data_IF_657165207508
#
_entry.id   IF_657165207508
#
_cell.length_a   1.000
_cell.length_b   1.000
_cell.length_c   1.000
_cell.angle_alpha   90.00
_cell.angle_beta   90.00
_cell.angle_gamma   90.00
#
_symmetry.space_group_name_H-M   'P 1'
#
loop_
_entity.id
_entity.type
_entity.pdbx_description
1 polymer ?
#
# COMPACT_ATOMS: atom_id res chain seq x y z
N UNK A 1 -86.07 19.13 10.01
CA UNK A 1 -84.97 18.63 8.30
C UNK A 1 -85.25 19.29 7.38
N UNK A 2 -85.08 20.85 6.93
CA UNK A 2 -85.45 20.87 6.04
C UNK A 2 -84.63 22.45 5.66
N UNK A 3 -83.74 22.52 6.47
CA UNK A 3 -83.05 23.71 6.56
C UNK A 3 -81.10 23.68 6.56
N UNK A 4 -81.18 22.17 6.61
CA UNK A 4 -79.67 21.89 6.38
C UNK A 4 -78.90 21.40 5.01
N UNK A 5 -79.60 21.32 4.18
CA UNK A 5 -79.73 20.76 2.76
C UNK A 5 -79.35 21.83 1.74
N UNK A 6 -80.18 22.98 1.84
CA UNK A 6 -79.91 24.35 0.90
C UNK A 6 -78.19 24.80 1.13
N UNK A 7 -77.61 24.36 2.35
CA UNK A 7 -76.35 25.36 2.59
C UNK A 7 -74.80 24.19 1.73
N UNK A 8 -75.64 22.91 1.75
CA UNK A 8 -74.37 22.30 1.19
C UNK A 8 -73.99 21.91 -0.35
N UNK A 9 -74.56 23.03 -1.26
CA UNK A 9 -74.64 23.14 -2.71
C UNK A 9 -74.20 24.32 -3.27
N UNK A 10 -73.89 25.48 -2.24
CA UNK A 10 -73.17 26.76 -2.26
C UNK A 10 -71.74 26.69 -2.05
N UNK A 11 -70.77 26.09 -2.43
CA UNK A 11 -69.63 26.02 -2.56
C UNK A 11 -69.15 25.57 -3.97
N UNK A 12 -68.30 26.83 -4.59
CA UNK A 12 -67.76 26.55 -5.39
C UNK A 12 -68.58 26.58 -6.82
N UNK A 13 -69.21 27.52 -7.33
CA UNK A 13 -69.16 28.35 -8.64
C UNK A 13 -68.17 29.46 -8.59
N UNK A 14 -67.05 29.34 -8.97
CA UNK A 14 -66.06 30.62 -9.41
C UNK A 14 -66.69 31.86 -10.10
N UNK A 15 -66.67 32.76 -9.33
CA UNK A 15 -67.45 33.98 -10.14
C UNK A 15 -66.85 34.49 -11.20
N UNK A 16 -67.64 34.26 -12.19
CA UNK A 16 -67.20 33.79 -13.48
C UNK A 16 -66.99 35.76 -14.06
N UNK A 17 -65.43 35.96 -14.37
CA UNK A 17 -65.29 37.42 -14.60
C UNK A 17 -66.21 37.97 -15.57
N UNK A 18 -66.87 38.39 -15.75
CA UNK A 18 -67.93 39.73 -16.42
C UNK A 18 -67.14 40.14 -17.57
N UNK A 19 -66.27 40.25 -18.10
CA UNK A 19 -64.96 40.55 -18.85
C UNK A 19 -64.53 39.66 -19.90
N UNK A 20 -64.61 38.55 -19.95
CA UNK A 20 -64.21 37.48 -20.71
C UNK A 20 -64.74 36.55 -21.00
N UNK A 21 -66.02 36.71 -22.21
CA UNK A 21 -66.46 35.80 -22.59
C UNK A 21 -64.96 34.99 -23.45
N UNK A 22 -64.77 34.18 -23.47
CA UNK A 22 -63.95 33.04 -24.47
C UNK A 22 -63.80 33.15 -25.67
N UNK A 23 -62.87 33.14 -26.44
CA UNK A 23 -62.92 32.99 -28.25
C UNK A 23 -64.38 32.17 -28.33
N UNK A 24 -64.19 30.64 -27.62
CA UNK A 24 -65.20 30.18 -28.32
C UNK A 24 -66.91 30.40 -27.72
N UNK A 25 -66.80 30.73 -26.72
CA UNK A 25 -68.49 31.01 -26.04
C UNK A 25 -68.74 32.55 -27.02
N UNK A 26 -67.73 33.40 -27.75
CA UNK A 26 -68.48 34.25 -28.66
C UNK A 26 -68.66 33.68 -30.11
N UNK A 27 -68.23 32.87 -29.99
CA UNK A 27 -68.23 31.87 -31.48
C UNK A 27 -69.91 30.99 -31.58
N UNK A 28 -69.93 30.66 -30.37
CA UNK A 28 -70.95 30.00 -30.41
C UNK A 28 -71.79 31.26 -29.98
N UNK A 29 -71.84 32.11 -29.42
CA UNK A 29 -73.38 33.07 -29.61
C UNK A 29 -73.56 33.42 -30.77
N UNK A 30 -72.27 33.84 -32.05
CA UNK A 30 -72.59 34.12 -33.05
C UNK A 30 -73.13 33.16 -34.23
N UNK A 31 -72.72 32.01 -33.73
CA UNK A 31 -73.45 30.80 -34.39
C UNK A 31 -75.39 30.49 -34.30
N UNK A 32 -75.28 31.51 -32.99
CA UNK A 32 -76.80 31.70 -32.77
C UNK A 32 -77.32 32.28 -33.05
N UNK A 33 -76.43 33.47 -33.19
CA UNK A 33 -77.12 34.77 -33.84
C UNK A 33 -77.71 33.99 -35.65
N UNK A 34 -76.45 33.75 -36.39
CA UNK A 34 -76.51 33.42 -37.50
C UNK A 34 -77.89 32.02 -37.53
N UNK A 35 -78.24 30.96 -36.80
CA UNK A 35 -79.12 29.99 -36.85
C UNK A 35 -80.28 31.10 -36.74
N UNK A 36 -80.28 31.74 -36.23
CA UNK A 36 -81.90 32.98 -35.49
C UNK A 36 -82.18 33.84 -37.16
N UNK A 37 -81.52 34.30 -37.90
CA UNK A 37 -81.28 34.79 -38.95
C UNK A 37 -81.97 33.84 -40.06
N UNK A 38 -81.45 32.59 -39.89
CA UNK A 38 -81.92 31.48 -41.13
C UNK A 38 -83.11 31.25 -40.26
N UNK A 39 -83.47 30.78 -39.57
CA UNK A 39 -84.92 30.65 -38.82
C UNK A 39 -85.93 31.68 -39.66
N UNK A 40 -85.34 32.58 -39.09
CA UNK A 40 -86.15 33.77 -39.47
C UNK A 40 -86.57 33.72 -41.27
N UNK A 41 -85.55 34.08 -42.20
CA UNK A 41 -85.48 33.52 -43.56
C UNK A 41 -86.36 32.39 -43.64
N UNK A 42 -86.02 31.77 -43.08
CA UNK A 42 -86.69 30.28 -43.81
C UNK A 42 -88.17 30.78 -43.41
N UNK A 43 -89.17 31.32 -42.43
CA UNK A 43 -89.95 31.59 -41.62
C UNK A 43 -90.62 32.20 -43.00
N UNK A 44 -89.97 33.42 -43.05
CA UNK A 44 -90.27 34.15 -44.12
C UNK A 44 -90.76 33.38 -45.83
N UNK A 45 -89.91 33.27 -45.97
CA UNK A 45 -89.90 32.52 -47.16
C UNK A 45 -91.09 31.02 -47.09
N UNK A 46 -91.55 30.82 -45.96
CA UNK A 46 -92.75 29.90 -46.20
C UNK A 46 -94.63 30.72 -45.52
N UNK A 47 -93.95 31.62 -45.39
CA UNK A 47 -95.32 31.74 -45.12
C UNK A 47 -95.62 33.54 -46.55
N UNK A 48 -94.91 33.76 -47.57
CA UNK A 48 -94.65 34.04 -48.59
C UNK A 48 -95.40 32.82 -49.70
N UNK A 49 -94.78 31.58 -49.26
CA UNK A 49 -95.48 30.29 -50.12
C UNK A 49 -96.90 30.18 -49.94
N UNK A 50 -97.49 30.09 -48.43
CA UNK A 50 -98.63 30.29 -48.49
C UNK A 50 -99.70 30.65 -48.39
N UNK A 51 -99.15 32.45 -48.51
CA UNK A 51 -99.76 33.64 -49.04
C UNK A 51 -100.36 33.64 -50.43
N UNK A 52 -99.09 32.77 -51.36
CA UNK A 52 -99.36 32.68 -53.12
C UNK A 52 -100.23 31.80 -53.03
N UNK A 53 -100.19 30.63 -52.30
CA UNK A 53 -100.92 29.29 -52.39
C UNK A 53 -102.57 29.86 -51.89
N UNK A 54 -102.47 30.61 -50.64
CA UNK A 54 -103.85 31.39 -50.53
C UNK A 54 -104.58 32.14 -52.16
N UNK A 55 -103.97 33.20 -52.24
CA UNK A 55 -104.18 33.54 -53.54
C UNK A 55 -104.33 32.87 -54.84
N UNK A 56 -103.76 31.89 -55.04
CA UNK A 56 -103.92 30.57 -55.92
C UNK A 56 -105.51 30.23 -55.86
N UNK A 57 -105.61 29.72 -54.26
CA UNK A 57 -106.87 29.30 -53.95
C UNK A 57 -108.28 30.19 -54.18
N UNK A 58 -108.18 31.61 -54.12
CA UNK A 58 -108.81 32.68 -54.29
C UNK A 58 -109.34 32.51 -55.42
N UNK A 59 -108.66 32.70 -56.42
CA UNK A 59 -108.26 32.65 -57.91
C UNK A 59 -109.26 31.11 -58.49
N UNK A 60 -108.93 30.27 -57.76
CA UNK A 60 -109.46 29.23 -58.52
C UNK A 60 -110.59 28.63 -57.80
N UNK A 61 -110.91 29.42 -57.11
CA UNK A 61 -113.02 29.13 -56.64
C UNK A 61 -113.75 29.88 -56.77
N UNK A 62 -113.27 30.85 -57.64
CA UNK A 62 -114.00 32.41 -58.26
C UNK A 62 -114.20 31.41 -59.50
N UNK A 63 -113.66 29.94 -60.36
CA UNK A 63 -113.98 29.85 -61.36
C UNK A 63 -115.15 28.61 -61.34
N UNK A 64 -115.45 28.18 -60.69
CA UNK A 64 -116.24 26.51 -59.84
C UNK A 64 -117.78 27.15 -59.04
N UNK A 65 -117.24 28.07 -58.53
CA UNK A 65 -118.68 28.76 -58.09
C UNK A 65 -119.83 29.45 -59.44
N UNK A 66 -119.11 30.03 -59.85
CA UNK A 66 -120.13 30.25 -61.33
C UNK A 66 -120.99 29.43 -62.25
N UNK A 67 -120.22 28.73 -62.46
CA UNK A 67 -121.03 27.28 -63.21
C UNK A 67 -121.50 26.39 -62.20
N UNK A 68 -122.36 26.56 -61.29
CA UNK A 68 -122.86 26.10 -60.26
C UNK A 68 -124.34 26.37 -60.37
N UNK A 69 -124.58 27.93 -60.59
CA UNK A 69 -125.65 28.47 -60.77
C UNK A 69 -126.87 28.16 -61.67
N UNK A 70 -125.98 27.78 -62.88
CA UNK A 70 -126.92 27.80 -64.55
C UNK A 70 -127.35 26.23 -64.63
N UNK A 71 -127.58 25.31 -63.76
CA UNK A 71 -127.85 23.97 -64.30
C UNK A 71 -128.89 24.07 -63.18
N UNK A 72 -129.86 24.58 -62.34
CA UNK A 72 -131.23 23.83 -62.07
C UNK A 72 -132.30 24.90 -62.40
N UNK A 73 -133.63 24.49 -62.53
CA UNK A 73 -134.66 25.67 -63.51
C UNK A 73 -134.69 25.90 -64.62
N UNK A 74 -134.72 24.75 -66.06
CA UNK A 74 -135.81 25.24 -67.10
C UNK A 74 -137.28 24.54 -67.08
N UNK A 75 -138.08 25.57 -66.41
CA UNK A 75 -139.48 25.54 -66.84
C UNK A 75 -139.86 26.93 -67.11
N UNK A 76 -140.87 26.87 -68.54
CA UNK A 76 -141.14 27.92 -68.93
C UNK A 76 -142.43 28.82 -68.54
N UNK A 77 -142.11 30.33 -68.07
CA UNK A 77 -143.21 30.76 -68.28
C UNK A 77 -143.25 32.45 -67.17
N UNK A 78 -142.19 32.89 -66.73
CA UNK A 78 -142.31 33.77 -66.23
C UNK A 78 -141.12 34.74 -66.40
N UNK A 79 -140.53 35.39 -67.45
CA UNK A 79 -138.73 35.68 -68.32
C UNK A 79 -139.49 37.37 -68.23
N UNK A 80 -139.89 38.22 -67.11
CA UNK A 80 -139.91 39.50 -67.02
C UNK A 80 -139.36 39.87 -65.92
N UNK A 81 -139.37 39.35 -64.64
CA UNK A 81 -139.48 39.77 -63.07
C UNK A 81 -137.57 39.36 -62.79
N UNK A 82 -137.34 38.53 -63.39
CA UNK A 82 -135.69 37.72 -63.03
C UNK A 82 -134.96 38.31 -64.18
N UNK A 83 -135.33 38.59 -65.33
CA UNK A 83 -133.29 39.33 -65.77
C UNK A 83 -133.38 40.33 -65.34
N UNK A 84 -133.97 41.36 -64.35
CA UNK A 84 -133.83 42.71 -63.78
C UNK A 84 -133.26 42.23 -62.44
N UNK A 85 -133.31 41.26 -61.83
CA UNK A 85 -132.87 40.98 -59.99
C UNK A 85 -131.14 40.67 -60.90
N UNK A 86 -131.29 39.62 -61.66
CA UNK A 86 -129.71 38.77 -62.15
C UNK A 86 -128.95 39.65 -62.67
N UNK A 87 -129.12 40.52 -63.37
CA UNK A 87 -128.41 42.38 -64.01
C UNK A 87 -127.82 42.70 -62.76
N UNK A 88 -128.84 43.65 -61.56
CA UNK A 88 -128.26 43.75 -60.53
C UNK A 88 -127.50 43.20 -59.86
N UNK A 89 -127.81 41.83 -59.36
CA UNK A 89 -126.76 41.20 -58.57
C UNK A 89 -125.36 40.86 -59.21
N UNK A 90 -125.72 40.55 -60.83
CA UNK A 90 -124.31 40.58 -61.71
C UNK A 90 -123.68 41.07 -61.06
N UNK A 91 -123.81 43.11 -61.64
CA UNK A 91 -123.36 44.16 -61.73
C UNK A 91 -122.89 44.39 -60.68
N UNK A 92 -123.74 44.02 -58.87
CA UNK A 92 -123.19 44.28 -57.86
C UNK A 92 -121.97 43.24 -57.65
N UNK A 93 -121.96 42.13 -57.56
CA UNK A 93 -121.09 41.24 -57.71
C UNK A 93 -119.90 41.09 -58.58
N UNK A 94 -119.95 41.68 -59.42
CA UNK A 94 -119.06 41.89 -60.88
C UNK A 94 -118.18 43.18 -59.92
N UNK A 95 -119.09 44.33 -59.61
CA UNK A 95 -117.82 45.81 -58.83
C UNK A 95 -117.53 45.01 -57.33
N UNK A 96 -118.57 44.26 -56.83
CA UNK A 96 -118.05 43.20 -55.50
C UNK A 96 -116.41 42.87 -56.01
N UNK A 97 -116.54 41.70 -56.56
CA UNK A 97 -115.14 40.99 -56.93
C UNK A 97 -113.83 41.69 -57.52
N UNK A 98 -114.48 42.73 -59.07
CA UNK A 98 -113.50 43.41 -58.80
C UNK A 98 -112.87 44.33 -57.93
N UNK A 99 -113.18 45.42 -57.09
CA UNK A 99 -113.11 45.80 -55.44
C UNK A 99 -111.93 44.82 -54.78
N UNK A 100 -112.65 44.06 -54.65
CA UNK A 100 -111.93 42.69 -53.83
C UNK A 100 -110.59 42.45 -54.38
N UNK A 101 -110.47 42.40 -55.83
CA UNK A 101 -109.26 41.61 -56.81
C UNK A 101 -108.39 43.17 -56.64
N UNK A 102 -108.52 44.19 -56.80
CA UNK A 102 -108.24 45.48 -56.81
C UNK A 102 -107.39 45.82 -55.75
N UNK A 103 -108.28 45.90 -54.53
CA UNK A 103 -107.64 45.89 -53.27
C UNK A 103 -106.68 45.11 -52.91
N UNK A 104 -107.25 43.34 -52.69
CA UNK A 104 -106.15 42.34 -52.91
C UNK A 104 -104.92 42.07 -53.86
N UNK A 105 -104.32 42.72 -54.89
CA UNK A 105 -103.84 43.02 -55.70
C UNK A 105 -102.90 44.36 -54.94
N UNK A 106 -103.60 45.52 -54.82
CA UNK A 106 -103.01 46.37 -54.00
C UNK A 106 -102.22 45.69 -52.67
N UNK A 107 -102.94 45.25 -51.85
CA UNK A 107 -102.61 44.96 -50.71
C UNK A 107 -101.04 43.74 -51.06
N UNK A 108 -101.31 43.22 -51.73
CA UNK A 108 -100.34 41.95 -52.18
C UNK A 108 -98.79 42.71 -52.73
N UNK A 109 -99.42 44.29 -53.35
CA UNK A 109 -97.86 44.45 -54.42
C UNK A 109 -97.17 44.99 -53.07
N UNK A 110 -98.06 45.70 -51.98
CA UNK A 110 -97.34 46.51 -50.77
C UNK A 110 -96.96 45.32 -50.18
N UNK A 111 -97.17 44.59 -49.59
CA UNK A 111 -96.64 43.53 -48.71
C UNK A 111 -95.61 42.64 -50.12
N UNK A 112 -95.46 42.53 -51.00
CA UNK A 112 -94.63 42.04 -51.91
C UNK A 112 -93.38 43.20 -51.78
N UNK A 113 -93.73 44.35 -52.14
CA UNK A 113 -92.36 45.27 -51.77
C UNK A 113 -91.71 45.85 -50.31
N UNK A 114 -92.33 45.61 -49.49
CA UNK A 114 -91.98 45.63 -47.86
C UNK A 114 -91.48 44.02 -47.82
N UNK A 115 -91.56 43.16 -47.79
CA UNK A 115 -91.19 41.34 -47.62
C UNK A 115 -89.67 41.54 -48.48
N UNK A 116 -90.38 42.38 -49.63
CA UNK A 116 -88.50 42.30 -50.99
C UNK A 116 -87.55 43.09 -49.96
N UNK A 117 -87.70 44.56 -49.42
CA UNK A 117 -86.50 45.37 -48.45
C UNK A 117 -86.37 44.44 -47.55
N UNK A 118 -87.71 44.08 -46.91
CA UNK A 118 -87.01 43.10 -45.80
C UNK A 118 -86.11 41.77 -46.12
N UNK A 119 -86.27 41.06 -46.70
CA UNK A 119 -85.69 40.24 -47.15
C UNK A 119 -83.86 40.28 -47.91
N UNK A 120 -84.07 41.84 -48.28
CA UNK A 120 -82.74 42.17 -48.71
C UNK A 120 -81.86 42.95 -47.57
N UNK A 121 -82.66 43.71 -46.33
CA UNK A 121 -82.32 43.76 -45.26
C UNK A 121 -81.57 42.47 -44.57
N UNK A 122 -82.06 41.57 -44.62
CA UNK A 122 -81.79 40.59 -43.69
C UNK A 122 -81.06 39.94 -44.07
N UNK A 123 -80.32 39.57 -45.35
CA UNK A 123 -79.79 39.36 -46.25
C UNK A 123 -78.51 39.90 -46.02
N UNK A 124 -78.07 41.11 -46.07
CA UNK A 124 -77.03 42.18 -45.89
C UNK A 124 -76.82 41.56 -44.65
N UNK A 125 -77.82 41.94 -43.06
CA UNK A 125 -77.44 41.19 -41.89
C UNK A 125 -76.57 40.29 -41.85
N UNK A 126 -76.91 39.20 -42.94
CA UNK A 126 -76.30 37.67 -42.64
C UNK A 126 -75.37 37.62 -43.09
N UNK A 127 -74.96 38.59 -44.46
CA UNK A 127 -73.70 38.20 -45.07
C UNK A 127 -72.31 39.30 -43.82
N UNK A 128 -73.21 40.71 -43.32
CA UNK A 128 -72.00 41.25 -42.46
C UNK A 128 -72.00 40.46 -41.28
N UNK A 129 -72.70 39.46 -40.37
CA UNK A 129 -72.88 38.42 -39.36
C UNK A 129 -71.42 37.17 -39.82
N UNK A 130 -71.30 37.30 -40.90
CA UNK A 130 -70.72 35.72 -41.46
C UNK A 130 -69.89 36.30 -41.45
N UNK A 131 -69.28 37.86 -42.34
CA UNK A 131 -68.21 38.35 -42.40
C UNK A 131 -67.54 38.36 -41.38
N UNK A 132 -68.34 38.97 -39.83
CA UNK A 132 -67.44 39.42 -38.61
C UNK A 132 -66.82 38.06 -38.12
N UNK A 133 -67.77 36.84 -38.08
CA UNK A 133 -67.08 35.62 -38.03
C UNK A 133 -65.91 35.28 -38.47
N UNK A 134 -65.74 35.49 -39.98
CA UNK A 134 -64.61 34.94 -40.42
C UNK A 134 -63.34 35.52 -39.89
N UNK A 135 -63.82 36.95 -39.60
CA UNK A 135 -62.82 38.21 -39.33
C UNK A 135 -62.37 37.44 -37.98
N UNK A 136 -63.11 36.85 -37.29
CA UNK A 136 -63.05 36.31 -35.51
C UNK A 136 -62.09 35.13 -35.58
N UNK A 137 -62.62 34.23 -36.29
CA UNK A 137 -61.84 33.02 -36.96
C UNK A 137 -60.70 33.21 -36.99
N UNK A 138 -60.40 33.85 -37.87
CA UNK A 138 -59.06 34.65 -38.17
C UNK A 138 -58.23 35.09 -37.37
N UNK A 139 -58.76 35.77 -36.35
CA UNK A 139 -57.90 36.54 -35.32
C UNK A 139 -57.78 35.28 -34.43
N UNK A 140 -58.21 34.28 -34.08
CA UNK A 140 -58.59 33.45 -32.86
C UNK A 140 -57.28 32.45 -33.43
N UNK A 141 -56.85 32.08 -34.99
CA UNK A 141 -56.20 30.95 -35.42
C UNK A 141 -55.00 32.03 -35.29
N UNK A 142 -54.60 33.18 -35.50
CA UNK A 142 -53.48 34.10 -35.71
C UNK A 142 -52.66 34.71 -33.89
N UNK A 143 -54.25 34.23 -32.72
CA UNK A 143 -53.47 34.40 -31.72
C UNK A 143 -53.26 32.79 -31.10
N UNK A 144 -53.53 31.65 -31.53
CA UNK A 144 -53.55 30.32 -31.54
C UNK A 144 -51.79 29.95 -31.88
N UNK A 145 -51.57 30.57 -32.93
CA UNK A 145 -50.25 30.43 -33.78
C UNK A 145 -49.17 31.32 -32.86
N UNK A 146 -49.81 32.56 -32.14
CA UNK A 146 -48.81 33.34 -31.20
C UNK A 146 -48.11 32.53 -30.53
N UNK A 147 -49.32 32.25 -29.36
CA UNK A 147 -49.57 31.29 -28.21
C UNK A 147 -48.40 30.34 -28.29
N UNK A 148 -48.74 29.41 -29.45
CA UNK A 148 -47.23 28.32 -29.77
C UNK A 148 -46.20 28.63 -29.91
N UNK A 149 -46.18 29.64 -30.79
CA UNK A 149 -44.83 30.29 -31.14
C UNK A 149 -44.12 30.72 -29.63
N UNK A 150 -44.92 31.54 -29.17
CA UNK A 150 -44.40 32.09 -27.57
C UNK A 150 -43.86 31.15 -27.01
N UNK A 151 -44.56 29.78 -26.55
CA UNK A 151 -44.66 28.56 -25.86
C UNK A 151 -43.24 28.09 -26.45
N UNK A 152 -42.84 27.65 -27.70
CA UNK A 152 -42.20 27.45 -28.28
C UNK A 152 -40.73 28.22 -28.45
N UNK A 153 -40.92 29.34 -28.10
CA UNK A 153 -39.82 30.61 -27.78
C UNK A 153 -39.38 30.22 -26.27
N UNK A 154 -40.28 30.04 -25.24
CA UNK A 154 -40.29 29.94 -24.00
C UNK A 154 -39.63 28.38 -23.81
N UNK A 155 -39.88 27.60 -24.22
CA UNK A 155 -39.59 26.54 -23.93
C UNK A 155 -38.31 26.00 -24.39
N UNK A 156 -37.91 26.47 -25.75
CA UNK A 156 -36.49 26.87 -25.93
C UNK A 156 -35.45 27.63 -25.05
N UNK A 157 -36.29 29.15 -24.96
CA UNK A 157 -35.24 29.58 -23.80
C UNK A 157 -34.97 28.86 -22.47
N UNK A 158 -35.78 28.50 -22.10
CA UNK A 158 -35.90 26.86 -20.50
C UNK A 158 -34.91 26.27 -20.78
N UNK A 159 -34.90 25.54 -21.87
CA UNK A 159 -33.51 24.42 -22.40
C UNK A 159 -32.52 24.68 -22.19
N UNK A 160 -32.34 25.95 -22.75
CA UNK A 160 -30.87 26.79 -23.35
C UNK A 160 -30.42 27.23 -21.88
N UNK A 161 -30.94 27.66 -21.06
CA UNK A 161 -30.73 27.97 -19.33
C UNK A 161 -30.87 27.09 -18.92
N UNK A 162 -30.91 25.40 -19.11
CA UNK A 162 -30.87 24.76 -18.32
C UNK A 162 -29.36 24.08 -18.51
N UNK A 163 -29.21 23.74 -20.11
CA UNK A 163 -28.34 23.73 -20.66
C UNK A 163 -27.11 24.38 -20.30
N UNK A 164 -27.22 25.61 -19.95
CA UNK A 164 -25.86 26.64 -19.73
C UNK A 164 -25.66 26.52 -18.08
N UNK A 165 -26.85 26.20 -17.35
CA UNK A 165 -26.47 25.88 -15.67
C UNK A 165 -26.16 24.33 -16.11
N UNK A 166 -26.43 23.49 -16.63
CA UNK A 166 -25.40 22.51 -16.46
C UNK A 166 -24.62 22.56 -16.57
N UNK A 167 -23.84 23.61 -18.06
CA UNK A 167 -22.36 23.40 -18.17
C UNK A 167 -21.34 24.01 -17.57
N UNK A 168 -22.07 25.34 -16.82
CA UNK A 168 -21.62 26.25 -15.62
C UNK A 168 -21.25 24.74 -14.29
N UNK A 169 -22.48 23.96 -14.15
CA UNK A 169 -22.07 23.31 -12.95
C UNK A 169 -21.01 21.75 -13.53
N UNK A 170 -20.86 21.69 -14.41
CA UNK A 170 -19.81 20.88 -15.13
C UNK A 170 -18.53 21.26 -14.54
N UNK A 171 -18.15 23.18 -15.46
CA UNK A 171 -17.18 23.89 -15.24
C UNK A 171 -16.55 23.87 -13.62
N UNK A 172 -17.56 23.88 -13.13
CA UNK A 172 -17.31 24.04 -12.01
C UNK A 172 -17.00 23.34 -11.20
N UNK A 173 -17.28 21.94 -11.18
CA UNK A 173 -16.66 20.59 -10.83
C UNK A 173 -15.38 20.60 -11.01
N UNK A 174 -14.95 20.32 -12.60
CA UNK A 174 -13.78 20.87 -13.19
C UNK A 174 -12.45 21.69 -11.84
N UNK A 175 -13.52 22.92 -12.19
CA UNK A 175 -12.05 23.28 -11.33
C UNK A 175 -12.00 23.06 -9.78
N UNK A 176 -12.87 22.79 -9.19
CA UNK A 176 -12.90 22.02 -8.07
C UNK A 176 -11.88 21.56 -7.97
N UNK A 177 -12.27 20.16 -8.94
CA UNK A 177 -10.80 19.59 -8.88
C UNK A 177 -9.94 19.37 -8.95
N UNK A 178 -9.69 20.14 -9.93
CA UNK A 178 -7.85 21.14 -10.17
C UNK A 178 -7.16 21.92 -9.14
N UNK A 179 -8.71 22.80 -8.47
CA UNK A 179 -7.54 23.50 -7.55
C UNK A 179 -7.38 22.64 -6.24
N UNK A 180 -7.47 20.88 -6.11
CA UNK A 180 -7.45 20.17 -5.13
C UNK A 180 -6.11 19.52 -5.68
N UNK A 181 -6.05 19.34 -6.99
CA UNK A 181 -4.75 19.14 -7.68
C UNK A 181 -3.69 20.00 -7.30
N UNK A 182 -4.01 21.11 -7.82
CA UNK A 182 -3.09 21.89 -7.55
C UNK A 182 -2.05 22.14 -6.09
N UNK A 183 -3.46 22.12 -4.93
CA UNK A 183 -3.07 22.05 -3.81
C UNK A 183 -1.85 21.10 -3.16
N UNK A 184 -2.43 19.68 -3.84
CA UNK A 184 -1.45 18.67 -3.31
C UNK A 184 -0.01 18.58 -3.95
N UNK A 185 -0.12 19.30 -5.48
CA UNK A 185 1.35 19.58 -5.97
C UNK A 185 1.99 20.69 -5.42
N UNK A 186 1.10 21.72 -4.78
CA UNK A 186 2.03 22.41 -3.93
C UNK A 186 2.72 22.30 -2.82
N UNK A 187 1.19 21.63 -1.93
CA UNK A 187 2.12 20.66 -1.01
C UNK A 187 3.48 20.11 -1.00
N UNK A 188 3.37 19.31 -2.54
CA UNK A 188 4.96 18.75 -2.67
C UNK A 188 6.00 19.58 -3.03
N UNK A 189 5.66 20.26 -3.70
CA UNK A 189 6.94 21.25 -4.31
C UNK A 189 7.59 22.01 -2.35
N UNK A 190 6.72 22.05 -1.90
CA UNK A 190 6.92 22.78 -0.64
C UNK A 190 7.77 22.05 0.36
N UNK A 191 7.31 20.59 0.21
CA UNK A 191 8.23 19.56 1.01
C UNK A 191 9.36 19.29 0.51
N UNK A 192 9.41 19.50 -0.85
CA UNK A 192 10.82 19.38 -2.14
C UNK A 192 11.44 20.93 -1.24
N UNK A 193 10.98 21.97 -1.82
CA UNK A 193 11.60 22.58 -1.33
C UNK A 193 12.52 22.67 0.01
N UNK A 194 11.69 22.38 1.11
CA UNK A 194 12.62 22.64 2.30
C UNK A 194 13.30 20.98 2.54
N UNK A 195 13.32 20.19 1.90
CA UNK A 195 14.26 19.45 1.94
C UNK A 195 15.99 20.13 0.49
N UNK A 196 15.58 20.55 -0.10
CA UNK A 196 15.99 21.35 -0.97
C UNK A 196 17.43 22.33 -0.13
N UNK A 197 16.79 23.22 0.54
CA UNK A 197 17.30 24.13 1.60
C UNK A 197 18.04 23.46 2.66
N UNK A 198 17.52 22.70 3.25
CA UNK A 198 17.88 21.50 4.05
C UNK A 198 19.29 21.35 3.59
N UNK A 199 19.52 20.77 2.86
CA UNK A 199 20.95 20.02 1.58
C UNK A 199 21.53 21.33 1.12
N UNK A 200 21.26 22.50 0.65
CA UNK A 200 21.81 23.60 0.17
C UNK A 200 22.67 23.88 1.24
N UNK A 201 22.67 24.00 2.51
CA UNK A 201 24.10 24.18 3.27
C UNK A 201 25.03 23.46 3.23
N UNK A 202 25.26 22.26 2.66
CA UNK A 202 25.96 21.23 2.48
C UNK A 202 26.65 21.83 1.26
N UNK A 203 26.22 22.10 0.07
CA UNK A 203 25.92 22.72 -0.91
C UNK A 203 27.33 23.87 -1.15
N UNK A 204 26.81 24.91 -0.32
CA UNK A 204 27.48 25.98 0.01
C UNK A 204 28.87 25.90 0.41
N UNK A 205 28.59 24.93 1.95
CA UNK A 205 29.61 24.45 2.36
C UNK A 205 31.47 23.71 1.63
N UNK A 206 30.60 23.06 0.68
CA UNK A 206 31.23 22.55 -0.55
C UNK A 206 31.75 23.32 -1.41
N UNK A 207 31.42 24.29 -1.65
CA UNK A 207 32.23 25.62 -2.19
C UNK A 207 32.74 26.02 -1.91
N UNK A 208 32.66 26.43 -0.15
CA UNK A 208 33.64 26.99 0.14
C UNK A 208 34.64 26.07 0.83
N UNK A 209 34.47 24.95 0.76
CA UNK A 209 35.71 23.71 0.85
C UNK A 209 36.89 24.20 -0.98
N UNK A 210 35.99 24.05 -1.61
CA UNK A 210 36.57 24.08 -3.24
C UNK A 210 36.93 25.52 -3.25
N UNK A 211 37.18 26.82 -2.80
CA UNK A 211 37.68 28.07 -2.63
C UNK A 211 39.17 27.47 -2.05
N UNK A 212 39.11 26.75 -1.20
CA UNK A 212 40.12 26.70 -0.02
C UNK A 212 41.29 25.52 -0.88
N UNK A 213 40.76 24.55 -1.47
CA UNK A 213 41.37 23.01 -2.06
C UNK A 213 41.59 23.00 -3.26
N UNK A 214 41.60 24.34 -4.00
CA UNK A 214 42.28 24.72 -5.46
C UNK A 214 41.52 23.19 -6.18
N UNK A 215 40.43 22.69 -6.15
CA UNK A 215 39.84 21.67 -7.34
C UNK A 215 39.23 22.38 -8.30
N UNK A 216 38.76 22.04 -9.52
CA UNK A 216 38.06 22.68 -10.66
C UNK A 216 36.61 22.57 -9.99
N UNK A 217 36.21 21.53 -9.63
CA UNK A 217 34.69 21.65 -9.07
C UNK A 217 34.32 20.94 -8.03
N UNK A 218 33.28 20.89 -7.28
CA UNK A 218 32.58 20.27 -6.22
C UNK A 218 32.71 18.51 -6.51
N UNK A 219 32.51 18.07 -7.81
CA UNK A 219 32.63 16.39 -8.35
C UNK A 219 33.85 16.05 -7.97
N UNK A 220 34.88 16.50 -8.50
CA UNK A 220 36.31 16.15 -8.95
C UNK A 220 36.87 16.05 -7.21
N UNK A 221 36.42 17.04 -6.28
CA UNK A 221 36.74 16.90 -4.72
C UNK A 221 36.10 15.75 -4.59
N UNK A 222 34.99 15.40 -4.17
CA UNK A 222 34.34 14.48 -3.44
C UNK A 222 34.42 13.13 -4.22
N UNK A 223 34.98 13.25 -5.76
CA UNK A 223 35.72 11.96 -6.51
C UNK A 223 36.88 11.78 -5.24
N UNK A 224 38.04 12.55 -4.77
CA UNK A 224 39.18 12.87 -4.45
C UNK A 224 38.98 12.43 -3.28
N UNK A 225 38.01 12.89 -2.61
CA UNK A 225 37.29 11.84 -1.27
C UNK A 225 36.84 10.57 -0.97
N UNK A 226 36.29 10.21 -1.89
CA UNK A 226 35.92 8.69 -2.02
C UNK A 226 37.02 8.03 -2.21
N UNK A 227 37.78 8.14 -3.22
CA UNK A 227 38.92 7.70 -3.25
C UNK A 227 40.24 7.03 -1.91
N UNK A 228 39.97 8.42 -1.40
CA UNK A 228 40.91 8.80 -0.53
C UNK A 228 40.19 7.78 0.62
N UNK A 229 38.90 7.82 0.98
CA UNK A 229 37.86 6.72 2.22
C UNK A 229 38.03 5.66 1.89
N UNK A 230 38.04 5.06 0.15
CA UNK A 230 38.56 3.70 -0.04
C UNK A 230 39.52 3.40 0.29
N UNK A 231 40.82 3.95 -0.12
CA UNK A 231 42.21 3.80 -0.05
C UNK A 231 42.18 3.57 1.66
N UNK A 232 41.47 4.25 2.06
CA UNK A 232 42.02 4.00 3.75
C UNK A 232 41.64 3.11 4.02
N UNK A 233 40.21 2.66 4.05
CA UNK A 233 39.43 1.39 4.37
C UNK A 233 40.62 0.42 3.99
N UNK A 234 40.93 0.02 2.78
CA UNK A 234 41.66 -0.98 2.09
C UNK A 234 43.20 -0.96 3.12
N UNK A 235 44.12 0.04 3.46
CA UNK A 235 45.05 0.03 4.41
C UNK A 235 44.55 -0.02 5.88
N UNK A 236 43.67 0.35 6.11
CA UNK A 236 43.17 -0.39 7.38
C UNK A 236 42.60 -1.88 7.69
N UNK A 237 42.73 -2.61 6.60
CA UNK A 237 42.29 -3.84 6.43
C UNK A 237 43.62 -4.49 6.27
N UNK A 238 44.32 -3.52 5.56
CA UNK A 238 45.75 -4.80 5.54
C UNK A 238 46.79 -4.24 6.91
N UNK A 239 46.60 -3.00 7.26
CA UNK A 239 46.96 -3.05 8.82
C UNK A 239 46.87 -4.20 9.50
N UNK A 240 45.47 -4.71 9.59
CA UNK A 240 44.94 -5.73 10.60
C UNK A 240 45.21 -7.16 10.28
N UNK A 241 45.34 -7.13 8.89
CA UNK A 241 46.13 -8.26 8.50
C UNK A 241 47.18 -8.51 8.72
N UNK A 242 48.11 -7.62 8.20
CA UNK A 242 49.81 -7.71 8.78
C UNK A 242 49.83 -7.74 10.05
N UNK A 243 48.68 -7.27 11.27
CA UNK A 243 48.93 -7.13 12.92
C UNK A 243 48.98 -8.50 13.05
N UNK A 244 47.74 -9.18 12.60
CA UNK A 244 47.46 -10.45 12.69
C UNK A 244 48.49 -11.59 12.81
N UNK A 245 49.15 -11.57 11.23
CA UNK A 245 50.34 -12.16 11.00
C UNK A 245 51.34 -11.99 12.55
N UNK A 246 51.69 -10.82 12.71
CA UNK A 246 52.37 -10.73 13.23
C UNK A 246 52.51 -11.40 14.88
N UNK A 247 51.30 -11.16 15.16
CA UNK A 247 50.86 -11.39 16.41
C UNK A 247 50.97 -13.11 16.11
N UNK A 248 50.66 -13.65 15.20
CA UNK A 248 50.45 -15.29 15.25
C UNK A 248 52.33 -15.81 14.93
N UNK A 249 53.32 -15.18 14.50
CA UNK A 249 54.32 -15.14 14.54
C UNK A 249 55.11 -15.39 15.90
N UNK A 250 55.03 -14.07 16.45
CA UNK A 250 55.05 -13.54 17.92
C UNK A 250 54.62 -14.84 18.88
N UNK A 251 53.15 -15.22 18.86
CA UNK A 251 52.61 -16.34 19.42
C UNK A 251 53.48 -17.87 19.12
N UNK A 252 53.92 -18.16 17.68
CA UNK A 252 55.37 -19.03 17.23
C UNK A 252 56.04 -19.18 17.76
N UNK A 253 56.88 -18.49 18.17
CA UNK A 253 58.21 -17.97 18.19
C UNK A 253 58.08 -18.02 19.47
N UNK A 254 56.99 -17.52 20.96
CA UNK A 254 57.15 -17.77 21.76
C UNK A 254 56.58 -19.05 22.12
N UNK A 255 55.88 -19.95 21.73
CA UNK A 255 56.12 -21.59 21.93
C UNK A 255 57.12 -22.69 21.95
N UNK A 256 57.49 -21.72 20.55
CA UNK A 256 59.46 -22.75 20.38
C UNK A 256 59.74 -22.32 21.15
N UNK A 257 60.16 -20.87 21.72
CA UNK A 257 61.33 -20.61 22.56
C UNK A 257 60.90 -21.15 24.40
N UNK A 258 59.43 -21.30 24.63
CA UNK A 258 59.32 -22.34 26.01
C UNK A 258 59.49 -23.25 25.94
N UNK A 259 59.54 -24.14 24.61
CA UNK A 259 59.29 -25.71 24.33
C UNK A 259 60.83 -25.68 24.91
N UNK A 260 61.74 -24.98 23.96
CA UNK A 260 63.58 -24.94 23.85
C UNK A 260 63.89 -24.94 25.49
N UNK A 261 62.97 -23.80 26.40
CA UNK A 261 63.63 -23.70 27.25
C UNK A 261 62.98 -24.89 28.42
N UNK A 262 62.34 -25.66 28.04
CA UNK A 262 61.97 -27.17 28.81
C UNK A 262 62.40 -27.85 28.21
N UNK A 263 63.30 -28.12 27.33
CA UNK A 263 64.24 -29.10 26.76
C UNK A 263 65.73 -29.04 27.83
N UNK A 264 65.76 -27.69 27.81
CA UNK A 264 66.92 -27.24 28.18
C UNK A 264 67.13 -27.82 29.51
N UNK A 265 66.33 -27.50 30.24
CA UNK A 265 65.73 -27.66 31.94
C UNK A 265 65.59 -29.11 32.31
N UNK A 266 65.50 -30.01 31.33
CA UNK A 266 64.86 -31.15 30.77
C UNK A 266 66.34 -31.93 30.98
N UNK A 267 67.40 -31.33 30.25
CA UNK A 267 68.73 -31.94 30.07
C UNK A 267 69.60 -31.45 31.77
N UNK A 268 69.42 -30.24 31.43
CA UNK A 268 70.43 -29.99 32.91
C UNK A 268 69.92 -30.63 34.18
N UNK A 269 68.74 -30.99 34.06
CA UNK A 269 68.16 -31.94 35.63
C UNK A 269 69.20 -33.30 35.12
N UNK A 270 69.01 -34.04 33.81
CA UNK A 270 69.83 -34.94 33.89
C UNK A 270 71.28 -34.65 33.96
N UNK A 271 71.70 -34.06 33.44
CA UNK A 271 72.97 -33.59 33.35
C UNK A 271 73.29 -33.39 35.16
N UNK A 272 72.50 -33.15 36.03
CA UNK A 272 72.81 -32.92 37.22
C UNK A 272 72.67 -34.11 37.76
N UNK A 273 71.92 -35.12 37.44
CA UNK A 273 71.72 -36.57 38.21
C UNK A 273 73.04 -37.66 37.08
N UNK A 274 73.15 -37.32 36.55
CA UNK A 274 74.62 -37.95 35.72
C UNK A 274 75.88 -37.66 36.87
N UNK A 275 75.95 -36.55 37.08
CA UNK A 275 77.01 -35.82 38.08
C UNK A 275 77.50 -36.42 39.13
N UNK A 276 76.03 -36.28 39.72
CA UNK A 276 75.71 -36.94 41.08
C UNK A 276 76.61 -38.54 41.41
N UNK A 277 75.30 -39.23 40.25
CA UNK A 277 76.32 -40.22 40.10
C UNK A 277 77.31 -40.60 39.93
N UNK A 278 78.44 -40.04 38.86
CA UNK A 278 79.89 -39.74 38.78
C UNK A 278 80.46 -39.47 40.05
N UNK A 279 79.99 -38.52 40.76
CA UNK A 279 80.62 -37.96 41.81
C UNK A 279 80.71 -39.86 43.21
N UNK A 280 79.18 -39.85 43.06
CA UNK A 280 79.45 -41.15 44.10
C UNK A 280 80.05 -42.17 43.57
N UNK A 281 80.55 -42.58 42.54
CA UNK A 281 81.18 -43.43 41.74
C UNK A 281 83.01 -43.28 42.30
N UNK A 282 83.12 -41.75 42.01
CA UNK A 282 84.11 -41.77 42.18
C UNK A 282 84.80 -41.86 44.06
N UNK A 283 83.69 -41.11 45.02
CA UNK A 283 83.83 -41.58 45.78
C UNK A 283 83.75 -42.85 46.40
N UNK A 284 83.43 -43.85 45.54
CA UNK A 284 83.32 -44.85 45.86
C UNK A 284 84.70 -45.24 45.68
N UNK A 285 84.96 -45.57 44.44
CA UNK A 285 86.45 -46.26 44.13
C UNK A 285 87.37 -45.82 44.80
N UNK A 286 87.36 -44.30 45.29
CA UNK A 286 88.61 -43.29 45.81
C UNK A 286 88.15 -44.27 47.70
N UNK A 287 87.71 -44.60 48.15
CA UNK A 287 87.41 -45.41 49.43
C UNK A 287 88.02 -46.90 49.15
N UNK A 288 88.17 -47.53 48.13
CA UNK A 288 88.42 -48.75 47.65
C UNK A 288 89.54 -48.57 47.39
N UNK A 289 90.22 -47.44 47.01
CA UNK A 289 91.30 -47.41 46.48
C UNK A 289 92.51 -47.05 47.98
N UNK A 290 91.79 -46.25 48.92
CA UNK A 290 92.47 -46.40 50.39
C UNK A 290 92.10 -47.66 51.01
N UNK A 291 91.26 -48.40 50.54
CA UNK A 291 91.31 -49.74 51.77
C UNK A 291 92.14 -50.61 50.79
N UNK A 292 92.97 -50.82 49.64
CA UNK A 292 93.80 -51.30 49.07
C UNK A 292 95.12 -51.08 49.29
N UNK A 293 95.27 -49.81 49.39
CA UNK A 293 96.27 -48.72 49.94
C UNK A 293 96.75 -49.53 50.89
N UNK A 294 96.03 -49.18 52.20
CA UNK A 294 96.06 -49.91 53.23
C UNK A 294 96.26 -51.11 53.39
N UNK A 295 95.24 -52.67 53.05
CA UNK A 295 96.04 -53.39 52.71
C UNK A 295 97.71 -54.33 52.34
N UNK A 296 97.49 -53.00 51.21
CA UNK A 296 98.79 -53.55 50.62
C UNK A 296 99.97 -52.96 51.62
N UNK A 297 99.82 -51.94 52.11
CA UNK A 297 100.92 -51.40 53.34
C UNK A 297 100.95 -52.37 54.44
N UNK A 298 99.83 -52.91 55.21
CA UNK A 298 100.00 -54.09 56.29
C UNK A 298 100.65 -55.20 55.10
N UNK A 299 100.34 -55.77 54.43
CA UNK A 299 101.42 -56.79 54.07
C UNK A 299 102.21 -56.67 53.70
N UNK A 300 103.04 -55.53 52.78
CA UNK A 300 104.23 -55.21 52.64
C UNK A 300 104.98 -55.03 54.28
N UNK A 301 104.26 -54.56 55.29
CA UNK A 301 105.55 -54.47 57.05
C UNK A 301 105.55 -56.10 57.28
N UNK A 302 103.97 -57.08 56.83
CA UNK A 302 104.25 -58.44 57.18
C UNK A 302 105.25 -58.66 56.75
N UNK A 303 105.57 -58.70 54.85
CA UNK A 303 106.25 -59.47 54.58
C UNK A 303 107.47 -59.04 54.95
N UNK A 304 107.72 -57.87 55.05
CA UNK A 304 109.25 -57.00 55.36
C UNK A 304 109.40 -57.98 57.05
N UNK A 305 108.80 -58.17 57.93
CA UNK A 305 108.81 -58.63 59.13
C UNK A 305 109.24 -60.27 59.21
N UNK A 306 108.40 -60.57 57.85
CA UNK A 306 108.63 -62.33 57.92
C UNK A 306 110.00 -62.21 57.30
N UNK A 307 110.86 -61.64 56.51
CA UNK A 307 111.81 -61.45 55.57
C UNK A 307 113.02 -61.25 56.82
N UNK A 308 112.94 -60.40 57.79
CA UNK A 308 113.62 -60.18 58.80
C UNK A 308 114.01 -61.46 59.73
N UNK A 309 112.46 -62.18 60.16
CA UNK A 309 112.46 -63.06 61.02
C UNK A 309 113.36 -64.42 60.22
N UNK A 310 113.10 -64.23 58.87
CA UNK A 310 113.69 -65.38 58.30
C UNK A 310 115.42 -64.76 57.96
N UNK A 311 115.60 -63.80 57.82
CA UNK A 311 117.08 -63.54 57.47
C UNK A 311 118.11 -63.82 59.18
N UNK A 312 117.18 -63.13 61.01
CA UNK A 312 117.80 -63.40 61.76
C UNK A 312 117.49 -65.03 62.29
N UNK A 313 116.63 -65.39 62.14
CA UNK A 313 116.86 -67.37 62.24
C UNK A 313 117.82 -67.82 61.51
N UNK A 314 117.89 -67.86 60.12
CA UNK A 314 119.35 -68.31 58.77
C UNK A 314 120.26 -67.68 59.34
N UNK A 315 120.80 -66.18 60.00
CA UNK A 315 122.25 -66.12 60.94
C UNK A 315 122.51 -66.42 61.75
N UNK A 316 121.23 -66.85 62.88
CA UNK A 316 121.75 -67.52 64.53
C UNK A 316 121.43 -69.11 63.96
N UNK A 317 121.13 -70.00 62.76
CA UNK A 317 121.11 -71.02 62.53
C UNK A 317 122.84 -71.10 62.10
N UNK A 318 123.41 -70.12 61.25
CA UNK A 318 124.92 -70.52 60.78
C UNK A 318 125.46 -70.07 62.08
N UNK A 319 125.56 -69.09 62.70
CA UNK A 319 126.06 -69.30 63.97
C UNK A 319 126.52 -70.25 64.93
N UNK A 320 125.66 -71.17 65.37
CA UNK A 320 125.54 -72.23 65.70
C UNK A 320 126.25 -73.69 64.98
N UNK A 321 126.87 -73.28 63.79
CA UNK A 321 127.36 -74.06 62.94
C UNK A 321 127.03 -74.77 62.17
N UNK A 322 125.46 -74.57 61.68
CA UNK A 322 124.35 -74.85 60.66
C UNK A 322 124.61 -74.73 59.48
N UNK A 323 125.13 -75.85 58.33
CA UNK A 323 125.58 -75.45 57.27
C UNK A 323 124.34 -75.15 56.34
N UNK A 324 123.82 -74.60 55.40
CA UNK A 324 122.99 -74.25 54.00
C UNK A 324 123.85 -74.87 53.23
N UNK A 325 122.74 -75.97 52.15
CA UNK A 325 122.86 -75.65 50.89
C UNK A 325 123.87 -77.42 50.87
N UNK A 326 124.27 -78.17 51.57
CA UNK A 326 125.21 -79.55 51.52
C UNK A 326 124.35 -80.33 52.11
N UNK A 327 124.53 -81.64 51.78
CA UNK A 327 123.70 -83.06 51.89
C UNK A 327 123.28 -83.18 53.27
N UNK A 328 123.31 -82.66 54.26
CA UNK A 328 122.99 -82.57 55.59
C UNK A 328 122.61 -81.16 56.38
N UNK A 329 122.54 -79.86 55.65
CA UNK A 329 122.40 -78.73 56.14
C UNK A 329 120.50 -78.49 55.95
N UNK A 330 119.84 -77.61 56.39
CA UNK A 330 118.61 -77.05 56.17
C UNK A 330 119.08 -76.09 55.05
N UNK A 331 117.63 -76.53 54.19
CA UNK A 331 117.21 -75.51 52.89
C UNK A 331 117.24 -74.18 53.59
N UNK A 332 118.19 -72.88 52.82
CA UNK A 332 117.80 -71.66 53.26
C UNK A 332 116.13 -70.74 53.20
N UNK A 333 115.57 -71.29 52.70
CA UNK A 333 114.24 -70.41 52.74
C UNK A 333 113.19 -71.60 54.12
N UNK A 334 113.32 -72.53 54.38
CA UNK A 334 113.22 -73.11 55.37
C UNK A 334 113.56 -73.07 56.72
N UNK A 335 112.26 -71.63 57.08
CA UNK A 335 112.78 -70.97 58.04
C UNK A 335 112.64 -71.58 59.53
N UNK A 336 111.20 -72.94 59.39
CA UNK A 336 110.84 -73.59 60.69
C UNK A 336 111.60 -74.80 60.82
N UNK A 337 111.86 -75.72 60.08
CA UNK A 337 113.69 -76.35 60.28
C UNK A 337 114.54 -75.60 61.23
N UNK A 338 115.10 -74.63 60.29
CA UNK A 338 115.87 -73.88 61.05
C UNK A 338 116.11 -73.02 62.40
N UNK A 339 114.30 -72.69 63.01
CA UNK A 339 114.55 -72.95 63.95
C UNK A 339 113.47 -73.86 65.24
N UNK A 340 113.31 -75.08 64.51
CA UNK A 340 113.25 -76.14 65.45
C UNK A 340 115.27 -76.61 66.02
N UNK A 341 115.85 -76.69 64.73
CA UNK A 341 117.16 -76.65 64.79
C UNK A 341 118.37 -75.91 66.03
N UNK A 342 117.41 -74.72 66.06
CA UNK A 342 117.97 -73.83 67.19
C UNK A 342 117.21 -73.69 68.56
N UNK A 343 116.09 -74.00 68.65
CA UNK A 343 115.69 -74.44 69.80
C UNK A 343 116.33 -75.63 70.51
N UNK A 344 116.88 -76.25 70.09
CA UNK A 344 117.54 -78.04 70.10
C UNK A 344 118.66 -77.36 71.12
N UNK A 345 119.25 -76.15 70.08
CA UNK A 345 120.63 -76.36 70.12
C UNK A 345 120.87 -75.39 71.40
N UNK A 346 119.74 -74.44 71.56
CA UNK A 346 119.67 -73.55 72.85
C UNK A 346 119.25 -74.32 74.29
N UNK A 347 118.12 -75.60 73.68
CA UNK A 347 117.89 -76.46 74.69
C UNK A 347 119.14 -77.40 75.59
N UNK A 348 119.95 -77.38 74.40
CA UNK A 348 120.97 -78.54 74.24
C UNK A 348 122.43 -77.62 75.38
N UNK A 349 122.68 -76.70 74.81
CA UNK A 349 123.23 -75.08 75.51
C UNK A 349 122.45 -75.26 77.19
N UNK A 350 121.49 -74.70 77.26
CA UNK A 350 120.70 -74.66 78.76
C UNK A 350 121.05 -76.18 79.55
N UNK A 351 120.94 -77.32 78.99
CA UNK A 351 120.73 -78.42 79.23
C UNK A 351 122.63 -78.68 79.84
N UNK A 352 123.49 -78.29 79.31
CA UNK A 352 124.83 -78.38 79.28
C UNK A 352 125.55 -77.56 80.48
N UNK A 353 124.66 -75.71 80.61
CA UNK A 353 125.07 -74.97 81.66
C UNK A 353 124.18 -75.32 82.45
N UNK A 354 123.19 -76.40 82.87
CA UNK A 354 122.61 -76.39 84.19
C UNK A 354 123.27 -77.63 84.49
N UNK A 355 123.70 -78.36 83.78
CA UNK A 355 125.03 -79.42 84.22
C UNK A 355 126.08 -78.83 84.81
N UNK A 356 126.63 -77.69 84.00
CA UNK A 356 127.89 -77.24 84.44
C UNK A 356 128.05 -76.72 85.75
N UNK A 357 126.69 -76.43 86.42
CA UNK A 357 126.13 -75.87 87.61
C UNK A 357 126.17 -76.82 89.07
N UNK A 358 126.11 -78.01 88.65
CA UNK A 358 126.16 -79.45 89.09
C UNK A 358 126.96 -80.06 89.76
N UNK A 359 128.22 -79.65 89.78
CA UNK A 359 129.78 -80.37 90.14
C UNK A 359 130.81 -79.62 90.85
N UNK A 360 131.62 -79.88 91.97
CA UNK A 360 132.16 -78.85 92.94
C UNK A 360 134.01 -79.43 92.86
N UNK A 361 134.53 -77.81 93.16
CA UNK A 361 135.50 -77.82 94.53
C UNK A 361 136.50 -76.64 94.56
N UNK A 362 136.35 -75.89 95.15
CA UNK A 362 137.33 -75.74 96.74
C UNK A 362 138.71 -74.25 95.93
N UNK A 363 139.16 -73.57 96.90
CA UNK A 363 139.51 -72.33 97.32
C UNK A 363 140.10 -71.17 96.72
N UNK A 364 140.55 -70.28 97.17
CA UNK A 364 141.10 -69.59 98.78
C UNK A 364 140.80 -67.85 98.63
N UNK A 365 140.66 -67.30 99.59
CA UNK A 365 141.63 -66.56 100.31
C UNK A 365 141.56 -64.62 100.33
N UNK A 366 141.14 -64.53 101.31
CA UNK A 366 140.92 -62.64 101.97
C UNK A 366 141.73 -61.54 100.96
N UNK A 367 141.06 -60.38 101.54
CA UNK A 367 141.84 -59.59 101.80
C UNK A 367 140.78 -58.27 102.29
N UNK A 368 141.12 -58.03 103.67
CA UNK A 368 140.82 -56.98 104.08
C UNK A 368 141.32 -55.22 103.90
N UNK A 369 140.14 -54.22 104.54
CA UNK A 369 140.87 -52.81 104.63
C UNK A 369 140.33 -51.86 103.30
N UNK A 370 139.39 -50.80 103.78
CA UNK A 370 138.80 -50.35 105.15
C UNK A 370 137.49 -50.06 105.10
#
# INVERSE_FOLDING_TARGET
>A
MHTYFRAYVCRKVPVRDRGLMSGATRMIEKQREIREVDKQLQTHREVGATFLFIVLIIMGTCDKNVTIIVNILYVPGILCVCVCVCVCVCVCVCVCVCVCVCVCVCVCVCVSQEFELKTESLQRRRDEVMKKEEKLKESLFKFDKFLKENDAKRGRGEKKAERERDAVRQKEGEIEKLKEECAVLEAWRLRLQRRVEKTAFYWTFLEQVLRLAKYEDVWELLGRFATLLSTKEQLRQRESEVQEQADGQRGALQRYTDQQSCSILQKNNLLSQLQTELDQIRSNALRWENTWYHIQTTAAKETLLLGQIKVVTLNLYHMMGGTTGQEKGVAIDDTETQLEKIQLFIQDQSAIVNNLKQSPSHATTKANLK
#
